data_IF_866098684207
#
_entry.id   IF_866098684207
#
_cell.length_a   1.000
_cell.length_b   1.000
_cell.length_c   1.000
_cell.angle_alpha   90.00
_cell.angle_beta   90.00
_cell.angle_gamma   90.00
#
_symmetry.space_group_name_H-M   'P 1'
#
loop_
_entity.id
_entity.type
_entity.pdbx_description
1 polymer ?
#
# COMPACT_ATOMS: atom_id res chain seq x y z
N UNK A 1 10.99 -9.06 -10.88
CA UNK A 1 10.94 -7.69 -10.42
C UNK A 1 8.91 -7.82 -9.91
N UNK A 2 8.70 -7.53 -8.42
CA UNK A 2 7.45 -7.65 -7.81
C UNK A 2 6.38 -6.53 -8.33
N UNK A 3 5.74 -6.33 -9.51
CA UNK A 3 4.74 -5.33 -9.45
C UNK A 3 3.94 -4.63 -8.52
N UNK A 4 3.58 -3.45 -8.22
CA UNK A 4 3.23 -2.60 -6.95
C UNK A 4 1.53 -2.90 -7.66
N UNK A 5 0.70 -2.62 -6.69
CA UNK A 5 -0.80 -2.61 -6.46
C UNK A 5 -1.07 -1.21 -6.81
N UNK A 6 -2.14 -0.81 -8.01
CA UNK A 6 -2.59 0.14 -8.53
C UNK A 6 -4.02 0.06 -8.53
N UNK A 7 -5.21 1.26 -7.98
CA UNK A 7 -6.19 0.78 -7.75
C UNK A 7 -7.01 2.77 -7.77
N UNK A 8 -7.99 2.52 -9.00
CA UNK A 8 -8.91 3.85 -9.23
C UNK A 8 -10.13 3.24 -8.15
N UNK A 9 -10.65 4.40 -6.48
CA UNK A 9 -11.72 4.65 -6.33
C UNK A 9 -12.70 5.72 -6.57
N UNK A 10 -13.98 5.78 -6.18
CA UNK A 10 -14.43 6.71 -5.96
C UNK A 10 -15.09 6.54 -4.19
N UNK A 11 -14.82 7.78 -3.49
CA UNK A 11 -15.76 7.80 -2.08
C UNK A 11 -16.09 8.80 -2.04
N UNK A 12 -17.44 8.65 -1.96
CA UNK A 12 -18.49 9.87 -1.31
C UNK A 12 -18.31 11.21 -2.71
N UNK A 13 -17.95 10.78 -3.74
CA UNK A 13 -17.96 11.76 -5.05
C UNK A 13 -16.77 12.13 -5.67
N UNK A 14 -15.62 11.91 -4.20
CA UNK A 14 -14.25 12.39 -4.80
C UNK A 14 -13.48 11.23 -5.37
N UNK A 15 -12.96 11.08 -6.44
CA UNK A 15 -11.93 10.33 -6.88
C UNK A 15 -10.05 10.11 -6.25
N UNK A 16 -10.44 8.78 -6.12
CA UNK A 16 -8.76 8.47 -5.17
C UNK A 16 -7.99 7.35 -6.06
N UNK A 17 -7.21 7.18 -6.04
CA UNK A 17 -5.82 6.96 -6.72
C UNK A 17 -4.88 6.34 -6.30
N UNK A 18 -4.61 4.92 -5.64
CA UNK A 18 -3.53 4.46 -4.68
C UNK A 18 -2.96 3.45 -5.24
N UNK A 19 -1.15 3.55 -4.66
CA UNK A 19 -0.50 3.17 -5.47
C UNK A 19 0.19 2.66 -4.24
N UNK A 20 0.69 1.09 -4.36
CA UNK A 20 1.09 0.58 -2.77
C UNK A 20 2.22 -0.13 -3.86
N UNK A 21 3.71 -0.03 -3.43
CA UNK A 21 4.91 -0.39 -3.68
C UNK A 21 6.13 -0.84 -2.80
N UNK A 22 6.87 -1.96 -3.44
CA UNK A 22 8.13 -2.35 -2.55
C UNK A 22 9.13 -1.61 -2.85
N UNK A 23 10.05 -0.72 -2.19
CA UNK A 23 10.75 -0.12 -2.75
C UNK A 23 12.21 -1.14 -2.19
N UNK A 24 12.20 -2.47 -1.92
CA UNK A 24 13.68 -3.18 -1.88
C UNK A 24 14.39 -3.27 -0.92
N UNK A 25 14.81 -4.15 0.10
CA UNK A 25 16.18 -4.52 0.94
C UNK A 25 16.83 -3.21 0.84
N UNK A 26 17.25 -2.24 -0.06
CA UNK A 26 18.07 -1.03 0.07
C UNK A 26 17.80 0.23 1.18
N UNK A 27 16.06 0.11 0.68
CA UNK A 27 15.43 0.85 1.43
C UNK A 27 14.09 0.26 2.25
N UNK A 28 14.10 -0.72 2.82
CA UNK A 28 13.04 -1.95 3.06
C UNK A 28 11.70 -1.02 3.18
N UNK A 29 11.18 -0.64 2.68
CA UNK A 29 9.58 -0.33 3.37
C UNK A 29 8.66 -0.66 2.10
N UNK A 30 7.47 -0.70 2.21
CA UNK A 30 6.39 -0.94 1.83
C UNK A 30 5.42 0.49 1.51
N UNK A 31 5.05 1.27 0.46
CA UNK A 31 5.09 2.19 0.69
C UNK A 31 3.95 2.38 -0.68
N UNK A 32 2.73 2.98 0.24
CA UNK A 32 1.37 3.37 -0.24
C UNK A 32 1.30 4.80 -0.55
N UNK A 33 1.10 5.49 -1.29
CA UNK A 33 1.11 6.87 -1.94
C UNK A 33 -0.82 6.67 -2.47
N UNK A 34 -1.41 7.71 -1.65
CA UNK A 34 -2.83 8.39 -2.01
C UNK A 34 -2.90 9.53 -3.05
N UNK A 35 -3.38 9.69 -3.70
CA UNK A 35 -3.42 10.96 -4.66
C UNK A 35 -5.08 11.21 -4.91
N UNK A 36 -5.20 12.60 -5.07
CA UNK A 36 -6.22 12.94 -5.23
C UNK A 36 -5.77 14.30 -6.17
N UNK A 37 -6.86 14.28 -7.48
CA UNK A 37 -6.56 15.22 -8.35
C UNK A 37 -4.85 15.65 -8.67
N UNK A 38 -4.37 14.26 -8.90
CA UNK A 38 -3.13 14.07 -9.22
C UNK A 38 -1.94 14.74 -8.20
N UNK A 39 -2.34 15.32 -6.87
CA UNK A 39 -1.96 15.26 -5.78
C UNK A 39 -1.83 14.19 -4.87
N UNK A 40 -0.34 14.22 -4.40
CA UNK A 40 -0.37 13.08 -3.26
C UNK A 40 -0.93 13.65 -2.03
N UNK A 41 -1.67 13.10 -1.62
CA UNK A 41 -2.48 13.42 -0.36
C UNK A 41 -2.07 12.86 1.12
N UNK A 42 -1.59 11.88 0.85
CA UNK A 42 -0.96 10.76 1.90
C UNK A 42 -0.01 9.59 1.38
N UNK A 43 1.07 9.53 2.02
CA UNK A 43 2.30 8.38 1.80
C UNK A 43 1.72 7.69 3.31
N UNK A 44 1.63 6.12 3.08
CA UNK A 44 1.69 5.43 4.13
C UNK A 44 3.31 4.75 4.15
N UNK A 45 4.15 4.66 5.04
CA UNK A 45 5.36 3.52 4.55
C UNK A 45 5.73 2.65 5.91
N UNK A 46 5.71 1.68 5.78
CA UNK A 46 5.50 0.34 6.74
C UNK A 46 7.17 -0.26 6.23
N UNK A 47 7.57 -0.45 6.98
CA UNK A 47 8.99 -1.02 7.37
C UNK A 47 8.78 -2.20 7.00
N UNK A 48 9.64 -3.18 6.26
CA UNK A 48 9.69 -4.82 6.34
C UNK A 48 9.56 -5.18 7.89
N UNK A 49 10.57 -4.55 8.67
CA UNK A 49 10.36 -4.97 10.05
C UNK A 49 9.09 -5.34 10.97
N UNK A 50 7.67 -4.70 10.08
CA UNK A 50 6.60 -4.93 10.81
C UNK A 50 5.64 -5.17 9.90
N UNK A 51 6.32 -5.28 8.86
CA UNK A 51 4.92 -5.73 7.21
C UNK A 51 5.16 -7.07 7.18
N UNK A 52 6.14 -7.84 7.45
CA UNK A 52 6.78 -9.27 7.25
C UNK A 52 6.89 -9.97 8.76
N UNK A 53 6.03 -11.23 8.45
CA UNK A 53 5.36 -11.69 9.39
C UNK A 53 6.54 -12.65 10.06
N UNK A 54 7.41 -13.30 10.58
CA UNK A 54 8.61 -14.65 11.03
C UNK A 54 7.22 -15.79 10.92
N UNK A 55 7.80 -16.36 9.86
CA UNK A 55 6.90 -17.57 9.55
C UNK A 55 8.32 -18.07 8.09
N UNK A 56 8.41 -18.98 8.46
CA UNK A 56 9.11 -20.19 6.95
C UNK A 56 8.64 -19.98 5.73
N UNK A 57 8.45 -18.69 5.23
CA UNK A 57 8.10 -18.32 3.67
C UNK A 57 9.37 -17.40 3.23
N UNK A 58 9.44 -17.90 1.74
CA UNK A 58 10.26 -17.29 1.20
C UNK A 58 9.99 -15.63 0.81
N UNK A 59 10.94 -14.53 1.52
CA UNK A 59 10.84 -13.27 2.01
C UNK A 59 9.91 -12.76 0.48
N UNK A 60 10.42 -13.07 -0.81
CA UNK A 60 9.70 -12.79 -1.68
C UNK A 60 8.35 -12.60 -1.78
N UNK A 61 7.67 -13.82 -0.85
CA UNK A 61 6.05 -14.32 -1.02
C UNK A 61 5.37 -13.30 0.05
N UNK A 62 6.43 -13.72 1.69
CA UNK A 62 5.92 -12.26 2.53
C UNK A 62 5.65 -11.07 1.56
N UNK A 63 6.68 -10.74 1.49
CA UNK A 63 6.74 -8.84 0.79
C UNK A 63 5.68 -8.86 -0.35
N UNK A 64 5.21 -9.63 -0.72
CA UNK A 64 4.11 -9.80 -1.82
C UNK A 64 2.55 -9.74 -1.18
N UNK A 65 2.53 -10.87 -0.12
CA UNK A 65 1.46 -11.00 0.90
C UNK A 65 1.41 -9.88 2.03
N UNK A 66 1.98 -8.96 2.09
CA UNK A 66 2.35 -8.00 3.31
C UNK A 66 1.74 -6.41 2.13
N UNK A 67 2.31 -6.67 0.69
CA UNK A 67 1.78 -5.47 -0.39
C UNK A 67 0.65 -5.27 -0.25
N UNK A 68 0.36 -6.65 -0.63
CA UNK A 68 -1.51 -6.70 -0.89
C UNK A 68 -2.57 -6.76 -0.03
N UNK A 69 -1.85 -6.84 1.29
CA UNK A 69 -2.54 -6.67 2.77
C UNK A 69 -2.86 -5.17 2.62
N UNK A 70 -1.55 -4.41 2.40
CA UNK A 70 -0.98 -2.73 3.12
C UNK A 70 -1.99 -2.04 1.86
N UNK A 71 -2.37 -2.78 0.67
CA UNK A 71 -2.88 -2.13 -0.34
C UNK A 71 -4.42 -2.30 -0.06
N UNK A 72 -4.90 -3.53 0.12
CA UNK A 72 -6.37 -3.65 0.91
C UNK A 72 -6.93 -2.63 1.98
N UNK A 73 -5.88 -2.67 2.92
CA UNK A 73 -6.02 -2.04 4.20
C UNK A 73 -6.21 -0.31 4.14
N UNK A 74 -5.45 0.34 3.51
CA UNK A 74 -5.55 1.60 2.38
C UNK A 74 -6.98 2.15 1.90
N UNK A 75 -7.25 0.81 0.72
CA UNK A 75 -8.72 0.52 0.33
C UNK A 75 -9.82 0.88 0.94
N UNK A 76 -9.88 -0.16 2.39
CA UNK A 76 -11.17 -0.35 2.97
C UNK A 76 -11.04 1.27 4.04
N UNK A 77 -9.72 1.77 4.75
CA UNK A 77 -9.98 2.83 5.55
C UNK A 77 -10.43 4.08 4.71
N UNK A 78 -10.14 4.12 3.16
CA UNK A 78 -10.74 4.99 2.24
C UNK A 78 -12.44 4.98 2.43
N UNK A 79 -12.51 3.16 1.76
CA UNK A 79 -14.19 3.40 1.60
C UNK A 79 -15.36 3.42 2.86
N UNK A 80 -14.71 3.62 4.25
CA UNK A 80 -14.94 3.91 5.23
C UNK A 80 -14.97 5.21 5.60
N UNK A 81 -14.62 6.01 5.10
CA UNK A 81 -14.39 7.64 5.12
C UNK A 81 -13.75 8.27 6.41
N UNK A 82 -12.48 7.05 7.25
CA UNK A 82 -11.43 7.08 7.69
C UNK A 82 -9.93 8.14 7.68
N UNK A 83 -9.74 7.77 6.33
CA UNK A 83 -8.96 8.55 5.45
C UNK A 83 -9.51 9.30 4.40
N UNK A 84 -8.13 10.40 4.38
CA UNK A 84 -8.66 12.06 3.55
C UNK A 84 -10.06 12.01 2.74
#
# INVERSE_FOLDING_TARGET
MQKGFNSDITVRGQKFHVQTEDWGARNPFLVSRIFCNGAVIKTVKTPYETALKAESIREEDAIKTALRRQHSDILDVLLAGKMP
#
